data_IF_986901338042
#
_entry.id   IF_986901338042
#
_cell.length_a   1.000
_cell.length_b   1.000
_cell.length_c   1.000
_cell.angle_alpha   90.00
_cell.angle_beta   90.00
_cell.angle_gamma   90.00
#
_symmetry.space_group_name_H-M   'P 1'
#
loop_
_entity.id
_entity.type
_entity.pdbx_description
1 polymer ?
#
# COMPACT_ATOMS: atom_id res chain seq x y z
N UNK A 1 12.15 -15.02 74.12
CA UNK A 1 11.74 -13.80 73.83
C UNK A 1 13.45 -13.13 72.71
N UNK A 2 14.31 -13.96 73.11
CA UNK A 2 15.31 -13.43 72.47
C UNK A 2 15.56 -13.74 71.32
N UNK A 3 15.04 -15.45 70.97
CA UNK A 3 14.97 -15.48 69.31
C UNK A 3 13.83 -14.46 68.42
N UNK A 4 12.82 -14.30 69.26
CA UNK A 4 12.27 -13.16 68.51
C UNK A 4 12.54 -11.54 67.85
N UNK A 5 13.38 -11.33 69.02
CA UNK A 5 14.42 -10.24 68.71
C UNK A 5 15.74 -10.73 67.96
N UNK A 6 16.03 -11.62 67.94
CA UNK A 6 16.81 -11.98 66.60
C UNK A 6 16.46 -11.90 65.35
N UNK A 7 15.09 -12.41 65.39
CA UNK A 7 14.54 -12.54 64.03
C UNK A 7 13.73 -11.28 63.38
N UNK A 8 13.31 -10.32 64.49
CA UNK A 8 13.20 -9.03 64.20
C UNK A 8 13.64 -7.99 63.72
N UNK A 9 15.46 -8.69 63.61
CA UNK A 9 16.87 -7.75 63.51
C UNK A 9 16.80 -7.98 61.99
N UNK A 10 16.74 -9.53 61.78
CA UNK A 10 17.37 -10.16 60.46
C UNK A 10 16.61 -10.28 59.49
N UNK A 11 15.39 -10.08 59.43
CA UNK A 11 14.16 -9.90 58.23
C UNK A 11 14.83 -8.33 57.82
N UNK A 12 14.82 -7.57 58.54
CA UNK A 12 15.15 -6.17 57.58
C UNK A 12 16.88 -6.12 56.97
N UNK A 13 17.59 -6.97 57.43
CA UNK A 13 18.79 -7.00 57.04
C UNK A 13 18.90 -8.30 55.56
N UNK A 14 18.27 -8.89 55.70
CA UNK A 14 17.90 -10.19 54.44
C UNK A 14 16.95 -8.77 53.24
N UNK A 15 15.95 -8.11 53.85
CA UNK A 15 15.20 -7.79 52.80
C UNK A 15 16.25 -6.30 52.52
N UNK A 16 16.97 -5.56 52.65
CA UNK A 16 17.90 -4.70 52.76
C UNK A 16 18.97 -5.24 51.35
N UNK A 17 19.58 -6.54 52.10
CA UNK A 17 20.54 -6.94 50.59
C UNK A 17 19.73 -7.27 49.47
N UNK A 18 18.43 -7.78 49.78
CA UNK A 18 17.84 -8.24 48.44
C UNK A 18 17.58 -6.93 48.00
N UNK A 19 16.93 -6.14 48.22
CA UNK A 19 16.58 -5.00 47.49
C UNK A 19 17.87 -4.21 46.72
N UNK A 20 19.34 -3.77 47.54
CA UNK A 20 20.42 -3.80 46.90
C UNK A 20 20.98 -4.49 45.52
N UNK A 21 20.72 -5.64 45.63
CA UNK A 21 21.17 -6.44 44.69
C UNK A 21 19.94 -6.41 44.07
N UNK A 22 18.89 -6.44 44.27
CA UNK A 22 17.52 -5.79 42.81
C UNK A 22 17.95 -4.35 42.16
N UNK A 23 18.45 -3.70 42.88
CA UNK A 23 19.00 -2.48 42.26
C UNK A 23 19.96 -2.50 41.61
N UNK A 24 21.29 -3.14 41.56
CA UNK A 24 22.25 -3.42 40.93
C UNK A 24 22.06 -4.32 39.78
N UNK A 25 21.19 -5.57 39.56
CA UNK A 25 20.93 -5.98 38.89
C UNK A 25 19.76 -4.98 37.72
N UNK A 26 18.90 -4.26 38.44
CA UNK A 26 18.16 -3.27 37.48
C UNK A 26 19.23 -2.19 36.79
N UNK A 27 20.09 -1.87 37.53
CA UNK A 27 21.36 -0.94 36.95
C UNK A 27 21.71 -1.32 35.32
N UNK A 28 22.67 -2.56 36.45
CA UNK A 28 23.37 -3.63 35.03
C UNK A 28 22.38 -3.35 34.08
N UNK A 29 21.39 -4.22 33.79
CA UNK A 29 20.05 -4.10 32.50
C UNK A 29 20.17 -2.41 32.25
N UNK A 30 19.85 -1.57 32.88
CA UNK A 30 19.73 -0.16 32.41
C UNK A 30 20.87 0.31 31.27
N UNK A 31 22.20 -0.08 32.33
CA UNK A 31 23.64 0.41 31.61
C UNK A 31 23.43 -0.73 30.17
N UNK A 32 23.28 -1.86 30.36
CA UNK A 32 23.38 -2.34 28.66
C UNK A 32 22.39 -1.62 27.47
N UNK A 33 21.59 -1.33 28.25
CA UNK A 33 19.98 -0.58 27.49
C UNK A 33 20.78 0.62 26.64
N UNK A 34 21.47 1.67 27.50
CA UNK A 34 22.20 2.48 27.02
C UNK A 34 23.46 2.49 25.97
N UNK A 35 24.25 1.74 26.41
CA UNK A 35 24.97 1.14 25.49
C UNK A 35 24.96 0.99 24.34
N UNK A 36 23.63 -0.36 24.33
CA UNK A 36 23.30 -0.88 22.53
C UNK A 36 22.64 1.03 22.30
N UNK A 37 21.49 1.14 22.87
CA UNK A 37 21.65 2.74 21.95
C UNK A 37 22.68 3.54 21.82
N UNK A 38 23.52 3.88 22.60
CA UNK A 38 24.95 4.49 22.01
C UNK A 38 25.11 4.00 21.27
N UNK A 39 24.85 2.96 20.90
CA UNK A 39 25.96 2.22 19.93
C UNK A 39 25.12 2.06 18.37
N UNK A 40 24.31 2.58 18.43
CA UNK A 40 23.21 2.65 17.43
C UNK A 40 23.44 4.19 16.84
N UNK A 41 23.57 5.17 18.11
CA UNK A 41 23.55 6.46 17.69
C UNK A 41 25.45 6.56 17.15
N UNK A 42 26.35 6.14 17.41
CA UNK A 42 27.50 6.43 17.41
C UNK A 42 28.23 5.22 16.27
N UNK A 43 27.37 4.64 15.44
CA UNK A 43 27.65 3.58 14.46
C UNK A 43 27.86 4.72 13.66
N UNK A 44 28.94 4.04 11.97
CA UNK A 44 29.18 5.02 11.79
C UNK A 44 28.09 5.51 10.52
N UNK A 45 27.14 6.56 10.48
CA UNK A 45 26.59 6.77 9.50
C UNK A 45 26.54 5.78 8.45
N UNK A 46 24.91 5.15 7.99
CA UNK A 46 25.23 4.11 7.02
C UNK A 46 25.79 5.27 5.97
N UNK A 47 25.92 4.64 4.73
CA UNK A 47 26.64 5.34 3.88
C UNK A 47 25.33 6.31 3.20
N UNK A 48 25.57 7.50 2.51
CA UNK A 48 24.67 7.77 2.81
C UNK A 48 23.46 7.02 1.29
N UNK A 49 22.23 7.25 1.54
CA UNK A 49 22.06 6.26 0.10
C UNK A 49 22.50 6.49 -1.09
N UNK A 50 22.96 5.63 -1.79
CA UNK A 50 23.71 5.94 -3.43
C UNK A 50 22.44 7.29 -3.66
N UNK A 51 22.80 8.51 -4.42
CA UNK A 51 21.88 9.57 -5.47
C UNK A 51 20.89 8.55 -5.97
N UNK A 52 19.48 8.90 -5.28
CA UNK A 52 18.59 7.93 -5.87
C UNK A 52 18.43 8.29 -7.42
N UNK A 53 18.47 7.78 -8.62
CA UNK A 53 18.50 7.54 -9.96
C UNK A 53 16.83 7.99 -9.99
N UNK A 54 17.14 9.53 -10.79
CA UNK A 54 15.16 10.14 -11.41
C UNK A 54 15.24 9.15 -12.15
N UNK A 55 15.93 8.81 -13.01
CA UNK A 55 15.50 7.69 -14.04
C UNK A 55 15.25 6.52 -14.24
N UNK A 56 15.59 6.10 -12.58
CA UNK A 56 14.51 5.04 -12.16
C UNK A 56 14.04 4.73 -11.24
N UNK A 57 13.20 6.27 -10.73
CA UNK A 57 11.73 6.48 -10.24
C UNK A 57 10.98 6.62 -11.28
N UNK A 58 11.38 7.14 -12.70
CA UNK A 58 10.23 7.45 -13.43
C UNK A 58 9.87 6.07 -14.12
N UNK A 59 10.85 5.64 -14.42
CA UNK A 59 10.30 3.79 -15.00
C UNK A 59 9.53 3.31 -13.75
N UNK A 60 10.17 3.07 -12.58
CA UNK A 60 9.00 2.37 -11.57
C UNK A 60 7.62 3.05 -11.71
N UNK A 61 7.80 4.24 -11.99
CA UNK A 61 6.56 4.93 -11.69
C UNK A 61 5.61 4.41 -13.09
N UNK A 62 5.99 4.13 -14.39
CA UNK A 62 5.83 4.11 -15.27
C UNK A 62 5.18 2.49 -14.98
N UNK A 63 6.19 1.71 -14.62
CA UNK A 63 5.60 0.07 -14.12
C UNK A 63 4.23 -0.10 -13.19
N UNK A 64 4.67 0.61 -12.44
CA UNK A 64 3.25 0.79 -11.16
C UNK A 64 2.01 1.23 -11.64
N UNK A 65 1.72 1.88 -12.58
CA UNK A 65 0.99 2.95 -13.05
C UNK A 65 0.33 1.86 -15.02
N UNK A 66 1.23 0.88 -15.47
CA UNK A 66 0.91 -0.26 -16.29
C UNK A 66 -0.08 -1.18 -15.57
N UNK A 67 0.82 -1.79 -14.47
CA UNK A 67 -0.18 -2.72 -13.70
C UNK A 67 -1.38 -1.86 -12.77
N UNK A 68 -1.21 -0.93 -12.40
CA UNK A 68 -2.54 -0.35 -11.92
C UNK A 68 -3.31 -0.07 -13.48
N UNK A 69 -3.32 0.01 -14.43
CA UNK A 69 -4.12 0.40 -15.19
C UNK A 69 -4.68 -1.17 -15.99
N UNK A 70 -4.12 -2.44 -15.53
CA UNK A 70 -4.35 -3.33 -16.25
C UNK A 70 -5.07 -3.90 -14.99
N UNK A 71 -4.94 -3.96 -13.72
CA UNK A 71 -5.53 -4.18 -12.50
C UNK A 71 -7.12 -3.89 -12.81
N UNK A 72 -7.02 -2.26 -13.07
CA UNK A 72 -8.98 -1.37 -13.19
C UNK A 72 -9.37 -2.00 -14.45
N UNK A 73 -8.81 -2.61 -15.45
CA UNK A 73 -9.52 -2.76 -16.79
C UNK A 73 -11.11 -3.95 -16.62
N UNK A 74 -11.63 -3.71 -17.35
CA UNK A 74 -13.02 -4.49 -17.13
C UNK A 74 -12.69 -5.95 -17.14
N UNK A 75 -12.24 -6.40 -18.09
CA UNK A 75 -11.86 -8.08 -18.03
C UNK A 75 -10.85 -8.56 -16.66
N UNK A 76 -10.22 -7.53 -16.04
CA UNK A 76 -9.46 -8.33 -15.37
C UNK A 76 -10.10 -7.90 -13.91
N UNK A 77 -11.13 -6.64 -13.69
CA UNK A 77 -11.95 -6.34 -12.68
C UNK A 77 -12.91 -7.53 -12.54
N UNK A 78 -13.69 -8.03 -13.96
CA UNK A 78 -14.56 -9.30 -13.47
C UNK A 78 -13.83 -10.24 -13.31
N UNK A 79 -12.76 -10.72 -13.75
CA UNK A 79 -12.06 -12.08 -13.05
C UNK A 79 -11.46 -11.78 -11.47
N UNK A 80 -11.06 -10.77 -11.30
CA UNK A 80 -11.19 -10.84 -9.85
C UNK A 80 -12.34 -10.83 -9.19
N UNK A 81 -13.29 -10.40 -9.27
CA UNK A 81 -14.49 -9.86 -8.84
C UNK A 81 -15.76 -10.56 -9.53
N UNK A 82 -15.62 -11.77 -10.10
CA UNK A 82 -16.98 -12.31 -10.51
C UNK A 82 -18.37 -11.89 -9.97
N UNK A 83 -19.51 -12.29 -10.84
CA UNK A 83 -20.37 -11.46 -10.38
C UNK A 83 -21.23 -12.60 -9.48
N UNK A 84 -21.72 -12.23 -8.22
CA UNK A 84 -22.43 -12.88 -7.29
C UNK A 84 -23.88 -13.49 -7.53
N UNK A 85 -24.57 -14.00 -7.58
CA UNK A 85 -26.37 -14.05 -7.49
C UNK A 85 -26.91 -13.77 -6.34
N UNK A 86 -26.12 -13.65 -5.35
CA UNK A 86 -26.54 -13.17 -3.61
C UNK A 86 -26.32 -11.79 -3.73
N UNK A 87 -25.29 -11.36 -4.47
CA UNK A 87 -24.96 -9.99 -3.92
C UNK A 87 -25.91 -9.00 -4.77
N UNK A 88 -26.03 -7.86 -4.63
CA UNK A 88 -27.17 -7.03 -5.08
C UNK A 88 -26.54 -6.50 -6.09
N UNK A 89 -27.21 -5.84 -7.24
CA UNK A 89 -26.53 -5.01 -8.38
C UNK A 89 -25.89 -3.93 -7.84
N UNK A 90 -26.63 -2.94 -7.09
CA UNK A 90 -26.58 -1.75 -6.40
C UNK A 90 -24.86 -2.11 -5.89
N UNK A 91 -24.98 -3.30 -4.81
CA UNK A 91 -23.79 -3.40 -4.08
C UNK A 91 -22.80 -3.75 -5.15
N UNK A 92 -23.09 -4.77 -6.21
CA UNK A 92 -21.49 -4.76 -6.67
C UNK A 92 -21.21 -4.24 -7.50
N UNK A 93 -21.76 -2.96 -7.57
CA UNK A 93 -22.05 -1.57 -9.05
C UNK A 93 -20.53 -0.83 -7.86
N UNK A 94 -20.74 -0.60 -6.94
CA UNK A 94 -19.86 -0.17 -5.52
C UNK A 94 -19.04 -1.11 -5.06
N UNK A 95 -19.02 -2.11 -5.25
CA UNK A 95 -17.59 -3.11 -5.01
C UNK A 95 -16.53 -2.67 -6.53
N UNK A 96 -17.18 -2.67 -7.25
CA UNK A 96 -16.11 -2.47 -8.60
C UNK A 96 -15.45 -0.97 -8.74
N UNK A 97 -16.40 0.31 -8.34
CA UNK A 97 -16.26 1.10 -8.15
C UNK A 97 -15.15 1.18 -6.78
N UNK A 98 -14.94 0.67 -5.92
CA UNK A 98 -14.26 1.03 -4.87
C UNK A 98 -12.97 0.61 -5.26
N UNK A 99 -12.54 -0.39 -5.93
CA UNK A 99 -11.99 -1.21 -6.58
C UNK A 99 -10.95 -0.43 -7.38
N UNK A 100 -11.54 0.38 -8.44
CA UNK A 100 -11.02 1.03 -8.75
C UNK A 100 -10.22 2.07 -8.22
N UNK A 101 -10.96 2.77 -7.49
CA UNK A 101 -10.89 4.11 -6.25
C UNK A 101 -9.50 3.32 -5.18
N UNK A 102 -9.11 2.10 -4.88
CA UNK A 102 -8.30 1.90 -4.18
C UNK A 102 -6.59 1.35 -4.68
N UNK A 103 -7.06 1.00 -5.89
CA UNK A 103 -5.98 0.83 -7.07
C UNK A 103 -5.49 2.16 -7.23
N UNK A 104 -6.16 3.56 -7.35
CA UNK A 104 -5.71 4.77 -7.60
C UNK A 104 -5.05 5.22 -6.52
N UNK A 105 -6.01 4.75 -5.26
CA UNK A 105 -5.31 5.71 -4.24
C UNK A 105 -3.66 5.01 -4.03
N UNK A 106 -3.44 3.89 -3.66
CA UNK A 106 -2.25 2.92 -3.64
C UNK A 106 -1.22 3.37 -4.32
N UNK A 107 -1.59 3.67 -5.77
CA UNK A 107 -0.40 4.19 -6.81
C UNK A 107 0.16 6.15 -6.85
N UNK A 108 -1.28 6.78 -6.01
CA UNK A 108 -1.69 8.48 -6.76
C UNK A 108 -0.23 9.13 -6.22
N UNK A 109 0.93 8.30 -5.32
CA UNK A 109 2.53 9.35 -4.72
C UNK A 109 2.85 8.50 -6.07
N UNK A 110 3.03 8.13 -7.20
CA UNK A 110 3.53 8.21 -8.49
C UNK A 110 3.62 9.11 -9.41
N UNK A 111 2.39 10.06 -9.37
CA UNK A 111 2.31 11.07 -10.00
C UNK A 111 3.21 12.14 -10.26
N UNK A 112 3.95 12.28 -9.37
CA UNK A 112 5.34 13.42 -9.12
C UNK A 112 6.26 12.89 -9.65
N UNK A 113 6.48 11.89 -10.41
CA UNK A 113 7.11 11.16 -11.47
C UNK A 113 7.25 10.96 -12.80
N UNK A 114 5.49 11.49 -13.32
CA UNK A 114 5.88 11.57 -14.23
C UNK A 114 4.64 12.89 -14.87
N UNK A 115 4.99 13.18 -16.36
CA UNK A 115 4.47 14.01 -17.17
C UNK A 115 2.98 14.10 -16.81
N UNK A 116 2.46 15.50 -16.57
CA UNK A 116 1.35 16.21 -16.43
C UNK A 116 0.43 15.31 -17.56
N UNK A 117 0.99 15.47 -18.78
CA UNK A 117 0.09 14.88 -19.76
C UNK A 117 0.16 13.05 -19.37
N UNK A 118 0.75 12.56 -19.35
CA UNK A 118 0.43 11.51 -18.91
C UNK A 118 -0.50 10.82 -17.33
N UNK A 119 -0.10 11.86 -16.74
CA UNK A 119 -1.01 11.78 -15.08
C UNK A 119 -2.67 12.25 -16.20
N UNK A 120 -2.51 12.74 -16.45
CA UNK A 120 -4.28 13.22 -17.33
C UNK A 120 -4.71 12.19 -18.23
N UNK A 121 -3.84 11.54 -19.05
CA UNK A 121 -4.73 10.12 -20.38
C UNK A 121 -4.79 8.80 -18.87
N UNK A 122 -4.09 8.84 -17.65
CA UNK A 122 -4.30 7.84 -16.38
C UNK A 122 -5.76 8.30 -15.50
N UNK A 123 -5.68 9.29 -15.59
CA UNK A 123 -6.72 9.94 -14.86
C UNK A 123 -8.17 10.07 -15.88
N UNK A 124 -8.11 10.44 -16.70
CA UNK A 124 -9.39 10.04 -18.03
C UNK A 124 -9.59 8.34 -18.14
N UNK A 125 -8.56 7.69 -18.35
CA UNK A 125 -8.77 6.35 -18.82
C UNK A 125 -9.10 5.93 -17.24
N UNK A 126 -9.00 5.92 -16.17
CA UNK A 126 -9.79 5.90 -14.97
C UNK A 126 -11.66 6.27 -14.63
N UNK A 127 -11.62 7.46 -15.38
CA UNK A 127 -12.97 7.99 -15.28
C UNK A 127 -13.91 7.14 -16.21
N UNK A 128 -13.22 7.26 -17.53
CA UNK A 128 -13.75 6.42 -18.68
C UNK A 128 -14.23 5.09 -18.28
N UNK A 129 -13.54 4.11 -16.99
CA UNK A 129 -13.73 2.70 -16.96
C UNK A 129 -15.29 2.95 -15.59
N UNK A 130 -14.99 3.77 -14.69
CA UNK A 130 -15.85 3.99 -13.86
C UNK A 130 -17.56 4.77 -14.18
N UNK A 131 -17.29 5.06 -15.38
CA UNK A 131 -18.06 5.83 -16.26
C UNK A 131 -19.34 4.34 -17.03
N UNK A 132 -18.27 3.40 -17.44
CA UNK A 132 -19.06 2.23 -17.64
C UNK A 132 -19.28 1.85 -16.79
N UNK A 133 -18.82 1.56 -15.86
CA UNK A 133 -19.71 0.42 -14.20
C UNK A 133 -20.80 1.35 -13.82
N UNK A 134 -20.57 2.60 -13.96
CA UNK A 134 -21.88 3.22 -13.58
C UNK A 134 -23.02 3.20 -13.95
N UNK A 135 -22.68 3.07 -15.73
CA UNK A 135 -23.75 2.74 -16.78
C UNK A 135 -24.51 1.67 -17.05
N UNK A 136 -23.36 0.29 -16.84
CA UNK A 136 -23.89 -1.02 -16.87
C UNK A 136 -24.68 -1.25 -15.69
N UNK A 137 -24.64 -0.74 -14.63
CA UNK A 137 -25.38 -0.73 -12.93
C UNK A 137 -26.58 -0.23 -13.34
N UNK A 138 -27.31 0.93 -14.01
CA UNK A 138 -28.42 1.59 -14.47
C UNK A 138 -29.25 0.74 -14.75
N UNK A 139 -30.41 0.61 -13.48
CA UNK A 139 -31.62 -0.50 -14.20
C UNK A 139 -31.56 -1.96 -14.57
N UNK A 140 -29.92 -2.10 -13.49
CA UNK A 140 -29.43 -3.58 -13.64
C UNK A 140 -30.36 -4.48 -12.45
N UNK A 141 -31.05 -5.87 -13.17
CA UNK A 141 -31.80 -6.03 -11.73
C UNK A 141 -30.74 -7.37 -10.98
N UNK A 142 -29.71 -7.91 -11.53
CA UNK A 142 -28.76 -8.55 -11.34
C UNK A 142 -27.08 -8.43 -11.03
N UNK A 143 -26.45 -9.01 -10.46
CA UNK A 143 -24.50 -8.86 -10.66
C UNK A 143 -24.06 -9.17 -12.27
N UNK A 144 -24.70 -10.27 -12.76
CA UNK A 144 -24.53 -10.48 -14.05
C UNK A 144 -25.15 -9.84 -14.86
N UNK A 145 -26.08 -9.54 -14.68
CA UNK A 145 -26.57 -8.45 -15.86
C UNK A 145 -25.35 -7.17 -16.21
N UNK A 146 -25.13 -7.00 -14.84
CA UNK A 146 -24.02 -5.43 -14.87
C UNK A 146 -22.93 -5.98 -15.37
N UNK A 147 -21.88 -7.04 -15.06
CA UNK A 147 -20.94 -8.34 -15.96
C UNK A 147 -20.93 -8.09 -17.24
N UNK A 148 -22.14 -8.75 -18.04
CA UNK A 148 -22.35 -8.43 -19.14
C UNK A 148 -22.47 -7.51 -20.22
N UNK A 149 -22.86 -6.57 -19.55
CA UNK A 149 -22.96 -5.40 -20.23
C UNK A 149 -22.09 -5.02 -20.12
N UNK A 150 -20.55 -4.37 -19.40
CA UNK A 150 -19.38 -4.45 -19.23
C UNK A 150 -18.69 -5.36 -20.16
N UNK A 151 -18.78 -6.71 -20.41
CA UNK A 151 -18.42 -7.23 -21.09
C UNK A 151 -18.62 -6.78 -22.72
N UNK A 152 -19.93 -7.10 -22.82
CA UNK A 152 -20.52 -6.30 -24.41
C UNK A 152 -19.55 -4.94 -24.69
N UNK A 153 -19.46 -3.95 -23.65
CA UNK A 153 -19.12 -2.39 -23.62
C UNK A 153 -17.51 -2.47 -24.38
N UNK A 154 -17.39 -3.86 -23.39
CA UNK A 154 -15.63 -3.74 -23.89
C UNK A 154 -14.63 -4.31 -24.84
N UNK A 155 -15.80 -5.11 -25.75
CA UNK A 155 -15.52 -5.67 -26.89
C UNK A 155 -16.18 -5.00 -27.85
N UNK A 156 -17.35 -3.80 -27.85
CA UNK A 156 -17.63 -2.76 -28.67
C UNK A 156 -16.78 -1.67 -28.92
N UNK A 157 -15.77 -1.77 -28.19
CA UNK A 157 -14.19 -0.79 -28.06
C UNK A 157 -13.99 -1.28 -28.99
N UNK A 158 -13.12 -0.54 -30.33
CA UNK A 158 -12.15 -0.55 -31.19
C UNK A 158 -10.73 -0.25 -30.65
N UNK A 159 -10.42 -0.04 -29.46
CA UNK A 159 -9.07 0.56 -28.78
C UNK A 159 -9.93 0.75 -27.42
N UNK A 160 -9.05 -0.07 -26.50
CA UNK A 160 -9.54 -0.10 -24.95
C UNK A 160 -8.90 0.94 -24.88
N UNK A 161 -9.44 1.70 -23.80
CA UNK A 161 -8.85 3.32 -23.01
C UNK A 161 -7.65 2.78 -22.49
N UNK A 162 -7.38 1.55 -21.80
CA UNK A 162 -6.34 1.14 -20.72
C UNK A 162 -5.52 0.52 -22.38
N UNK A 163 -5.32 0.57 -23.04
CA UNK A 163 -4.42 -0.49 -24.20
C UNK A 163 -4.01 1.56 -24.62
N UNK A 164 -4.98 2.75 -25.07
CA UNK A 164 -3.95 3.89 -25.74
C UNK A 164 -3.28 3.98 -24.41
N UNK A 165 -3.54 4.33 -22.63
CA UNK A 165 -3.04 4.89 -21.91
C UNK A 165 -1.79 4.43 -21.60
N UNK A 166 -1.49 2.73 -21.75
CA UNK A 166 -0.42 1.82 -21.31
C UNK A 166 0.73 2.37 -22.81
N UNK A 167 0.25 2.38 -24.11
CA UNK A 167 0.44 3.02 -25.03
C UNK A 167 1.70 4.87 -24.82
N UNK A 168 1.21 5.46 -23.95
CA UNK A 168 1.12 6.90 -23.86
C UNK A 168 2.66 6.39 -22.43
N UNK A 169 2.15 5.57 -21.83
CA UNK A 169 3.07 4.94 -20.61
C UNK A 169 4.42 4.56 -21.24
N UNK A 170 4.17 3.87 -22.40
CA UNK A 170 5.51 3.27 -23.04
C UNK A 170 6.17 4.39 -23.51
N UNK A 171 5.23 5.39 -24.42
CA UNK A 171 6.22 6.78 -24.82
C UNK A 171 7.05 7.04 -24.26
N UNK A 172 6.60 7.61 -22.43
CA UNK A 172 6.76 8.46 -21.68
C UNK A 172 8.14 7.74 -20.55
N UNK A 173 8.00 6.55 -20.82
CA UNK A 173 9.35 5.29 -20.55
C UNK A 173 10.52 5.35 -21.61
N UNK A 174 10.52 5.22 -22.53
CA UNK A 174 10.93 5.62 -24.01
C UNK A 174 11.74 6.56 -24.03
N UNK A 175 10.77 7.80 -23.60
CA UNK A 175 11.55 9.52 -23.82
C UNK A 175 12.44 9.67 -22.71
N UNK A 176 12.37 8.93 -21.34
CA UNK A 176 13.19 8.99 -20.09
C UNK A 176 14.78 8.06 -20.23
N UNK A 177 14.79 7.00 -21.08
CA UNK A 177 15.84 6.58 -21.70
C UNK A 177 16.47 6.90 -22.71
N UNK A 178 16.17 7.90 -23.49
CA UNK A 178 17.08 8.04 -24.51
C UNK A 178 17.30 9.65 -24.41
N UNK A 179 17.65 10.35 -23.26
CA UNK A 179 18.02 11.44 -22.48
C UNK A 179 19.09 11.16 -21.47
#
# INVERSE_FOLDING_TARGET
MELLYFLLLLVPIVLLVMFVWMLGTVFTRFREAVTLLNKQVTAPAKPAPDPVDPVALRLQACERFTLMLERISVPNLLLRMPPDEETAPREYRAELLLAIRQEVEYNITQQIYVSDSLWSIITQTRDNISLQIARAGEEATSSRQIADRLRMISRQQDESPVALAQGAIRREAASVLTK
#
